data_IF_446822433130
#
_entry.id   IF_446822433130
#
_cell.length_a   1.000
_cell.length_b   1.000
_cell.length_c   1.000
_cell.angle_alpha   90.00
_cell.angle_beta   90.00
_cell.angle_gamma   90.00
#
_symmetry.space_group_name_H-M   'P 1'
#
loop_
_entity.id
_entity.type
_entity.pdbx_description
1 polymer ?
#
# COMPACT_ATOMS: atom_id res chain seq x y z
N UNK A 1 -13.85 9.43 -17.02
CA UNK A 1 -11.94 10.28 -17.16
C UNK A 1 -11.31 9.06 -16.51
N UNK A 2 -10.30 8.85 -17.28
CA UNK A 2 -8.84 8.52 -16.33
C UNK A 2 -8.54 9.46 -15.57
N UNK A 3 -7.52 8.93 -14.68
CA UNK A 3 -7.10 9.70 -13.27
C UNK A 3 -4.81 9.25 -13.52
N UNK A 4 -4.18 10.16 -13.84
CA UNK A 4 -2.92 9.82 -13.58
C UNK A 4 -2.84 9.68 -12.01
N UNK A 5 -1.98 8.44 -11.66
CA UNK A 5 -1.48 7.83 -10.30
C UNK A 5 -0.16 7.98 -10.29
N UNK A 6 0.10 8.34 -9.58
CA UNK A 6 1.59 8.34 -9.00
C UNK A 6 1.71 7.25 -7.72
N UNK A 7 2.14 6.04 -8.04
CA UNK A 7 2.04 5.01 -6.74
C UNK A 7 3.79 4.94 -6.64
N UNK A 8 3.98 4.54 -4.87
CA UNK A 8 5.11 4.51 -4.02
C UNK A 8 4.53 3.44 -3.23
N UNK A 9 6.11 2.31 -3.32
CA UNK A 9 5.94 2.24 -1.85
C UNK A 9 7.41 2.24 -1.49
N UNK A 10 7.17 2.73 -0.15
CA UNK A 10 8.44 3.05 1.15
C UNK A 10 8.88 1.92 2.06
N UNK A 11 10.11 1.53 1.00
CA UNK A 11 10.60 0.74 1.85
C UNK A 11 11.99 0.39 1.69
N UNK A 12 13.24 -0.40 1.82
CA UNK A 12 14.09 -0.38 1.09
C UNK A 12 14.43 -0.45 -0.75
N UNK A 13 14.08 0.20 -1.58
CA UNK A 13 14.28 1.63 -1.02
C UNK A 13 13.76 2.39 -2.44
N UNK A 14 12.88 2.80 -2.47
CA UNK A 14 11.30 3.52 -2.76
C UNK A 14 10.95 3.26 -4.64
N UNK A 15 10.34 2.33 -4.40
CA UNK A 15 9.47 2.69 -6.30
C UNK A 15 8.75 3.53 -6.26
N UNK A 16 8.78 4.52 -7.89
CA UNK A 16 7.89 5.50 -8.22
C UNK A 16 7.66 5.08 -9.40
N UNK A 17 6.36 5.16 -9.77
CA UNK A 17 5.71 4.96 -11.28
C UNK A 17 4.74 5.84 -11.63
N UNK A 18 4.68 6.96 -12.85
CA UNK A 18 3.30 7.27 -13.40
C UNK A 18 2.60 6.78 -14.34
N UNK A 19 1.12 6.42 -13.62
CA UNK A 19 0.57 5.34 -14.40
C UNK A 19 -1.06 6.19 -14.50
N UNK A 20 -1.15 5.86 -15.60
CA UNK A 20 -2.82 6.46 -16.49
C UNK A 20 -3.53 5.57 -15.98
N UNK A 21 -4.37 5.60 -15.29
CA UNK A 21 -5.37 4.35 -14.73
C UNK A 21 -6.31 4.77 -15.86
N UNK A 22 -6.91 3.30 -15.83
CA UNK A 22 -7.52 2.66 -17.29
C UNK A 22 -9.27 3.99 -16.38
N UNK A 23 -9.91 3.59 -17.10
CA UNK A 23 -11.06 4.94 -16.95
C UNK A 23 -11.78 4.04 -16.02
N UNK A 24 -11.98 3.15 -16.12
CA UNK A 24 -12.66 2.68 -14.42
C UNK A 24 -12.49 3.06 -13.24
N UNK A 25 -11.58 3.45 -13.17
CA UNK A 25 -10.87 3.92 -11.74
C UNK A 25 -10.83 5.41 -11.54
N UNK A 26 -11.75 6.35 -10.91
CA UNK A 26 -12.45 7.53 -10.98
C UNK A 26 -11.49 8.06 -9.57
N UNK A 27 -11.48 9.12 -9.32
CA UNK A 27 -11.44 9.87 -7.71
C UNK A 27 -12.28 8.88 -6.81
N UNK A 28 -13.27 8.98 -6.86
CA UNK A 28 -14.18 8.09 -5.77
C UNK A 28 -13.90 6.69 -5.53
N UNK A 29 -13.06 6.03 -6.58
CA UNK A 29 -12.22 4.65 -6.14
C UNK A 29 -11.55 4.36 -5.13
N UNK A 30 -11.69 3.36 -4.58
CA UNK A 30 -10.91 2.71 -3.12
C UNK A 30 -9.42 2.25 -3.18
N UNK A 31 -8.54 2.55 -2.44
CA UNK A 31 -7.57 2.40 -2.43
C UNK A 31 -7.37 0.44 -2.81
N UNK A 32 -8.42 -0.49 -2.38
CA UNK A 32 -8.44 -1.78 -3.05
C UNK A 32 -8.44 -1.35 -4.55
N UNK A 33 -9.64 -0.71 -5.00
CA UNK A 33 -9.59 -0.85 -6.39
C UNK A 33 -8.32 -0.24 -6.87
N UNK A 34 -7.62 0.31 -6.68
CA UNK A 34 -6.60 0.99 -7.60
C UNK A 34 -5.66 -0.30 -6.80
N UNK A 35 -5.21 -0.73 -6.14
CA UNK A 35 -4.34 -2.00 -6.06
C UNK A 35 -4.97 -3.13 -6.52
N UNK A 36 -5.79 -3.64 -6.93
CA UNK A 36 -6.64 -4.51 -8.00
C UNK A 36 -5.79 -4.20 -9.21
N UNK A 37 -6.22 -3.09 -9.71
CA UNK A 37 -5.72 -2.83 -11.34
C UNK A 37 -4.10 -2.62 -11.51
N UNK A 38 -3.51 -2.34 -10.18
CA UNK A 38 -2.22 -2.99 -10.51
C UNK A 38 -1.62 -3.74 -10.36
N UNK A 39 -2.15 -5.30 -9.51
CA UNK A 39 -2.03 -6.29 -8.78
C UNK A 39 -1.74 -6.57 -10.72
N UNK A 40 -0.64 -7.74 -10.62
CA UNK A 40 -0.60 -8.89 -11.52
C UNK A 40 -1.50 -10.18 -10.85
N UNK A 41 -2.53 -9.90 -10.13
CA UNK A 41 -3.18 -10.91 -9.70
C UNK A 41 -4.25 -11.72 -10.66
N UNK A 42 -4.96 -12.50 -10.85
CA UNK A 42 -5.32 -12.83 -12.55
C UNK A 42 -7.33 -12.14 -11.73
N UNK A 43 -7.46 -11.95 -10.41
CA UNK A 43 -8.78 -11.49 -10.51
C UNK A 43 -9.18 -10.10 -10.45
N UNK A 44 -8.57 -9.89 -11.99
CA UNK A 44 -9.12 -8.76 -12.60
C UNK A 44 -8.59 -8.39 -14.46
N UNK A 45 -8.67 -9.51 -14.72
CA UNK A 45 -8.65 -9.89 -16.14
C UNK A 45 -8.01 -9.01 -17.63
N UNK A 46 -7.07 -8.20 -16.70
CA UNK A 46 -6.27 -7.02 -17.45
C UNK A 46 -5.22 -6.93 -17.54
N UNK A 47 -4.38 -6.88 -18.65
CA UNK A 47 -2.73 -6.44 -17.86
C UNK A 47 -2.32 -5.70 -16.91
N UNK A 48 -1.34 -5.99 -16.03
CA UNK A 48 -2.01 -5.55 -15.15
C UNK A 48 -0.82 -3.84 -15.10
N UNK A 49 -0.64 -2.97 -14.72
CA UNK A 49 -0.22 -1.95 -15.25
C UNK A 49 1.57 -1.37 -14.49
N UNK A 50 1.27 -2.38 -13.49
CA UNK A 50 2.55 -2.62 -13.04
C UNK A 50 3.33 -3.98 -12.56
N UNK A 51 3.95 -4.31 -13.78
CA UNK A 51 4.36 -5.56 -13.77
C UNK A 51 4.72 -5.79 -12.57
N UNK A 52 5.02 -7.13 -12.08
CA UNK A 52 5.53 -8.10 -10.72
C UNK A 52 4.34 -7.52 -9.67
N UNK A 53 3.99 -6.79 -9.53
CA UNK A 53 3.53 -6.09 -8.22
C UNK A 53 2.07 -6.82 -8.01
N UNK A 54 2.55 -7.71 -6.60
CA UNK A 54 1.20 -8.64 -6.18
C UNK A 54 1.06 -7.95 -5.02
N UNK A 55 0.07 -7.91 -4.44
CA UNK A 55 -0.83 -7.67 -2.95
C UNK A 55 -1.07 -8.66 -1.89
N UNK A 56 -1.19 -9.12 -0.88
CA UNK A 56 -2.15 -9.83 -0.41
C UNK A 56 -2.93 -9.15 0.84
N UNK A 57 -3.82 -9.40 1.07
CA UNK A 57 -5.07 -9.09 2.06
C UNK A 57 -5.47 -9.76 2.57
N UNK A 58 -6.00 -9.78 4.07
CA UNK A 58 -6.53 -10.39 4.84
C UNK A 58 -7.48 -9.58 5.60
N UNK A 59 -8.45 -10.19 6.96
CA UNK A 59 -9.26 -9.17 7.53
C UNK A 59 -9.47 -10.05 8.96
N UNK A 60 -9.29 -9.45 10.20
CA UNK A 60 -9.69 -10.39 11.50
C UNK A 60 -10.99 -10.49 11.64
N UNK A 61 -10.97 -11.48 12.69
CA UNK A 61 -12.53 -12.25 12.81
C UNK A 61 -12.96 -11.04 13.66
N UNK A 62 -12.99 -9.93 14.30
CA UNK A 62 -14.10 -9.07 15.19
C UNK A 62 -13.79 -8.22 14.26
N UNK A 63 -13.71 -8.18 12.93
CA UNK A 63 -13.88 -6.80 12.21
C UNK A 63 -13.54 -7.31 10.84
N UNK A 64 -14.67 -8.31 10.11
CA UNK A 64 -14.23 -9.20 8.85
C UNK A 64 -14.42 -7.75 7.72
N UNK A 65 -15.22 -6.62 7.65
CA UNK A 65 -14.95 -5.46 6.91
C UNK A 65 -13.82 -5.11 7.13
N UNK A 66 -13.02 -5.02 8.04
CA UNK A 66 -11.73 -4.78 7.88
C UNK A 66 -10.40 -4.93 7.35
N UNK A 67 -10.22 -5.24 6.11
CA UNK A 67 -9.38 -5.97 5.14
C UNK A 67 -7.86 -4.68 5.66
N UNK A 68 -6.93 -5.31 5.46
CA UNK A 68 -5.72 -5.08 6.14
C UNK A 68 -4.64 -5.44 5.23
N UNK A 69 -3.73 -4.85 4.34
CA UNK A 69 -2.52 -5.48 3.52
C UNK A 69 -1.63 -5.91 4.58
N UNK A 70 -1.02 -7.36 4.36
CA UNK A 70 -0.52 -8.04 4.84
C UNK A 70 0.94 -8.67 4.10
N UNK A 71 0.90 -8.16 2.90
CA UNK A 71 2.47 -8.37 2.21
C UNK A 71 2.24 -7.81 0.79
N UNK A 72 3.30 -7.44 0.27
CA UNK A 72 3.96 -6.56 -1.03
C UNK A 72 4.62 -7.16 -1.82
N UNK A 73 4.26 -7.33 -2.76
CA UNK A 73 5.55 -7.99 -3.54
C UNK A 73 5.72 -6.97 -5.09
N UNK A 74 6.68 -6.38 -5.17
CA UNK A 74 7.43 -5.62 -6.43
C UNK A 74 8.47 -5.89 -7.20
N UNK A 75 8.81 -5.67 -8.30
CA UNK A 75 9.61 -5.75 -8.62
C UNK A 75 10.68 -4.52 -8.72
N UNK A 76 12.02 -4.35 -7.84
CA UNK A 76 13.18 -3.25 -7.94
C UNK A 76 14.00 -2.82 -9.21
N UNK A 77 13.36 -2.21 -9.77
CA UNK A 77 14.30 -2.07 -11.48
C UNK A 77 15.32 -0.91 -11.48
N UNK A 78 16.03 -0.60 -11.84
CA UNK A 78 17.13 1.02 -12.35
C UNK A 78 16.40 2.43 -12.44
N UNK A 79 14.86 2.28 -12.44
CA UNK A 79 14.03 3.12 -12.85
C UNK A 79 13.78 3.68 -11.51
N UNK A 80 13.69 2.59 -10.30
CA UNK A 80 13.38 2.82 -8.79
C UNK A 80 14.63 4.30 -8.15
N UNK A 81 13.82 4.36 -7.11
CA UNK A 81 14.36 5.81 -6.91
C UNK A 81 14.96 5.87 -4.83
N UNK A 82 16.30 5.82 -5.08
CA UNK A 82 17.11 5.42 -3.96
C UNK A 82 17.18 6.62 -3.04
N UNK A 83 16.52 6.59 -1.71
CA UNK A 83 16.66 7.72 -0.61
C UNK A 83 18.48 7.76 -0.56
N UNK A 84 18.69 9.14 -0.59
CA UNK A 84 19.91 9.95 -0.33
C UNK A 84 21.05 8.94 0.48
N UNK A 85 20.36 8.06 2.09
CA UNK A 85 21.25 7.22 2.72
C UNK A 85 20.80 6.17 2.41
N UNK A 86 20.60 5.52 0.96
CA UNK A 86 20.19 4.14 1.12
C UNK A 86 21.46 3.63 0.65
N UNK A 87 21.59 2.53 0.85
CA UNK A 87 22.67 1.54 -0.04
C UNK A 87 21.62 1.04 -1.36
N UNK A 88 22.24 1.51 -2.78
CA UNK A 88 22.31 0.67 -3.57
C UNK A 88 21.55 -0.97 -4.04
N UNK A 89 20.82 -1.40 -3.56
CA UNK A 89 19.98 -2.50 -3.90
C UNK A 89 20.36 -2.76 -5.45
N UNK A 90 20.73 -4.21 -5.77
CA UNK A 90 20.45 -4.78 -7.09
C UNK A 90 19.43 -4.68 -7.41
N UNK A 91 18.91 -5.08 -8.53
CA UNK A 91 17.46 -4.86 -9.45
C UNK A 91 16.98 -6.16 -9.16
N UNK A 92 15.50 -6.41 -9.32
CA UNK A 92 15.23 -7.75 -8.47
C UNK A 92 14.39 -7.41 -7.48
N UNK A 93 13.48 -8.98 -7.19
CA UNK A 93 11.74 -8.80 -6.41
C UNK A 93 12.19 -8.49 -5.01
N UNK A 94 11.37 -7.64 -4.62
CA UNK A 94 11.01 -7.16 -3.09
C UNK A 94 9.85 -8.34 -2.63
N UNK A 95 9.78 -8.49 -1.53
CA UNK A 95 8.57 -9.28 -0.48
C UNK A 95 9.12 -8.91 0.58
N UNK A 96 7.69 -7.94 0.90
CA UNK A 96 7.89 -7.82 2.19
C UNK A 96 6.23 -7.85 3.05
N UNK A 97 6.22 -8.65 3.83
CA UNK A 97 5.56 -9.07 4.51
C UNK A 97 5.11 -8.05 6.09
N UNK A 98 3.92 -8.76 6.69
CA UNK A 98 3.84 -8.33 7.80
C UNK A 98 4.18 -9.19 9.00
N UNK A 99 5.05 -10.28 8.20
CA UNK A 99 5.79 -11.26 9.07
C UNK A 99 6.67 -10.50 10.31
N UNK A 100 6.10 -10.51 11.42
CA UNK A 100 6.30 -11.01 13.31
C UNK A 100 7.26 -11.24 13.24
N UNK A 101 7.46 -10.20 14.65
CA UNK A 101 8.03 -10.41 15.63
C UNK A 101 6.60 -10.41 16.92
N UNK A 102 5.44 -11.09 16.54
CA UNK A 102 4.68 -11.15 17.40
C UNK A 102 4.25 -12.29 18.01
N UNK A 103 5.24 -12.52 19.26
CA UNK A 103 5.36 -13.67 19.96
C UNK A 103 4.12 -14.78 20.09
N UNK A 104 3.83 -15.82 20.13
CA UNK A 104 3.43 -16.97 19.63
C UNK A 104 2.29 -16.91 21.11
N UNK A 105 2.88 -16.34 22.03
CA UNK A 105 2.24 -16.42 23.40
C UNK A 105 2.23 -14.87 23.93
N UNK A 106 0.93 -14.32 24.28
CA UNK A 106 1.10 -13.37 24.60
C UNK A 106 1.37 -13.13 25.98
N UNK A 107 1.89 -13.87 26.69
CA UNK A 107 2.28 -13.83 28.52
C UNK A 107 3.86 -12.91 28.94
N UNK A 108 4.29 -13.19 28.01
CA UNK A 108 5.84 -12.97 28.25
C UNK A 108 6.88 -12.06 27.25
N UNK A 109 6.14 -10.61 26.88
CA UNK A 109 7.30 -10.12 26.15
C UNK A 109 6.51 -8.37 26.24
N UNK A 110 6.97 -7.06 26.60
CA UNK A 110 6.81 -5.95 27.04
C UNK A 110 6.74 -5.03 26.23
N UNK A 111 6.50 -5.28 24.99
CA UNK A 111 6.27 -4.90 23.66
C UNK A 111 5.40 -5.35 22.57
N UNK A 112 4.64 -5.32 22.37
CA UNK A 112 3.30 -6.04 21.41
C UNK A 112 4.03 -4.57 19.89
N UNK A 113 5.52 -4.74 19.73
CA UNK A 113 6.03 -4.17 18.78
C UNK A 113 5.49 -4.94 17.15
N UNK A 114 4.85 -4.19 16.37
CA UNK A 114 4.46 -5.26 14.78
C UNK A 114 4.71 -4.64 13.60
N UNK A 115 5.00 -4.91 13.09
CA UNK A 115 5.22 -4.31 11.35
C UNK A 115 4.05 -4.29 10.38
N UNK A 116 3.82 -3.39 9.74
CA UNK A 116 2.82 -3.20 9.84
C UNK A 116 3.03 -2.33 8.57
N UNK A 117 1.97 -2.58 7.17
CA UNK A 117 1.48 -1.54 5.86
C UNK A 117 1.15 -0.41 6.57
N UNK A 118 1.09 0.94 6.41
CA UNK A 118 0.23 1.97 6.22
C UNK A 118 0.12 2.66 4.41
N UNK A 119 -1.06 3.53 4.28
CA UNK A 119 -0.88 3.90 3.33
C UNK A 119 -1.19 5.01 3.44
N UNK A 120 -0.29 6.32 2.72
CA UNK A 120 -0.99 8.01 2.23
C UNK A 120 -1.58 8.05 0.64
N UNK A 121 -2.26 8.91 1.22
CA UNK A 121 -2.88 9.28 -0.25
C UNK A 121 -2.52 11.04 -0.31
N UNK A 122 -2.06 11.60 -1.37
CA UNK A 122 -2.24 13.10 -1.57
C UNK A 122 -2.55 13.34 -2.68
N UNK A 123 -2.75 14.49 -3.27
CA UNK A 123 -2.73 15.21 -4.64
C UNK A 123 -1.91 16.02 -5.04
N UNK A 124 -1.48 16.41 -6.04
CA UNK A 124 -1.12 17.42 -6.58
C UNK A 124 -1.87 17.87 -7.94
N UNK A 125 -1.67 19.49 -7.89
CA UNK A 125 -2.45 20.01 -8.47
C UNK A 125 -2.12 21.89 -8.73
N UNK A 126 -3.12 22.51 -8.93
CA UNK A 126 -3.12 23.99 -9.40
C UNK A 126 -4.30 24.56 -8.79
N UNK A 127 -4.28 25.77 -8.31
CA UNK A 127 -5.43 26.79 -7.89
C UNK A 127 -5.81 27.77 -9.66
N UNK A 128 -6.54 27.27 -9.85
CA UNK A 128 -7.66 28.68 -11.37
C UNK A 128 -6.69 29.84 -11.36
N UNK A 129 -6.40 30.18 -10.14
CA UNK A 129 -6.36 31.70 -9.84
C UNK A 129 -4.87 31.77 -9.64
N UNK A 130 -4.26 30.85 -9.67
CA UNK A 130 -2.69 30.89 -9.64
C UNK A 130 -1.79 31.59 -10.46
N UNK A 131 -0.52 31.80 -10.46
CA UNK A 131 0.09 32.09 -11.57
C UNK A 131 0.55 30.65 -12.28
N UNK A 132 0.75 30.73 -13.87
CA UNK A 132 1.28 29.10 -14.14
C UNK A 132 2.91 29.06 -13.51
N UNK A 133 2.60 27.35 -13.24
CA UNK A 133 3.81 27.07 -12.79
C UNK A 133 3.66 26.75 -10.98
N UNK A 134 2.44 27.35 -10.47
CA UNK A 134 2.17 26.72 -8.96
C UNK A 134 1.79 25.53 -8.61
N UNK A 135 2.78 24.36 -8.74
CA UNK A 135 1.94 23.49 -8.33
C UNK A 135 2.25 23.34 -6.70
N UNK A 136 0.97 22.55 -6.47
CA UNK A 136 0.68 22.25 -4.95
C UNK A 136 0.46 20.76 -4.39
N UNK A 137 1.15 20.37 -3.80
CA UNK A 137 0.95 18.85 -2.96
C UNK A 137 0.16 18.95 -1.96
N UNK A 138 -1.37 18.36 -1.97
CA UNK A 138 -2.31 18.28 -1.07
C UNK A 138 -2.09 17.13 -0.15
N UNK A 139 -1.53 16.77 1.14
CA UNK A 139 -1.76 15.76 1.92
C UNK A 139 -3.00 15.18 2.46
N UNK A 140 -3.94 14.12 1.60
CA UNK A 140 -5.05 14.01 2.74
C UNK A 140 -5.04 13.16 4.19
N UNK A 141 -5.45 14.17 4.89
CA UNK A 141 -4.90 13.74 6.47
C UNK A 141 -6.02 12.78 6.46
N UNK A 142 -5.64 11.84 7.06
CA UNK A 142 -6.08 10.59 7.82
C UNK A 142 -6.14 10.27 9.41
N UNK A 143 -7.79 9.91 10.35
CA UNK A 143 -6.75 9.86 11.32
C UNK A 143 -6.93 8.30 11.85
N UNK A 144 -5.95 7.89 12.72
CA UNK A 144 -5.50 6.70 12.49
C UNK A 144 -5.22 5.78 11.11
N UNK A 145 -5.53 4.17 10.98
CA UNK A 145 -5.35 3.71 9.84
C UNK A 145 -6.29 3.28 9.41
N UNK A 146 -6.04 3.50 7.93
CA UNK A 146 -7.60 3.60 7.12
C UNK A 146 -7.85 2.62 6.52
N UNK A 147 -9.03 2.03 6.44
CA UNK A 147 -9.47 0.25 5.53
C UNK A 147 -9.07 0.74 4.43
N UNK A 148 -8.14 -0.14 3.76
CA UNK A 148 -7.64 0.32 1.99
C UNK A 148 -9.41 0.00 1.16
N UNK A 149 -9.72 -0.93 1.72
CA UNK A 149 -11.43 -1.59 0.83
C UNK A 149 -12.48 -0.27 0.55
N UNK A 150 -12.21 0.71 1.64
CA UNK A 150 -13.71 1.45 1.92
C UNK A 150 -13.18 2.98 1.50
N UNK A 151 -11.39 3.25 1.80
CA UNK A 151 -11.17 4.74 1.76
C UNK A 151 -10.97 5.03 0.07
N UNK A 152 -11.49 6.06 -0.35
CA UNK A 152 -11.75 6.30 -1.76
C UNK A 152 -10.08 7.21 -1.67
N UNK A 153 -9.68 7.56 -3.36
CA UNK A 153 -8.54 8.25 -3.58
C UNK A 153 -8.41 9.57 -2.84
N UNK A 154 -9.69 10.26 -3.46
CA UNK A 154 -9.91 11.61 -3.55
C UNK A 154 -10.12 12.16 -1.43
N UNK A 155 -10.81 11.62 -1.03
CA UNK A 155 -11.45 11.84 0.43
C UNK A 155 -10.53 11.66 1.47
N UNK A 156 -10.57 13.27 2.43
CA UNK A 156 -9.84 12.87 3.42
C UNK A 156 -10.77 12.28 4.51
N UNK A 157 -10.33 11.01 5.17
CA UNK A 157 -11.26 10.60 6.25
C UNK A 157 -12.40 11.27 6.12
N UNK A 158 -13.67 10.02 6.94
CA UNK A 158 -14.70 10.60 7.66
C UNK A 158 -15.81 11.51 7.26
N UNK A 159 -15.99 11.72 6.26
CA UNK A 159 -17.13 12.77 5.72
C UNK A 159 -16.79 14.14 5.95
N UNK A 160 -16.69 14.76 4.62
CA UNK A 160 -17.02 15.45 4.04
C UNK A 160 -16.14 16.29 2.85
N UNK A 161 -15.05 16.39 2.74
CA UNK A 161 -13.89 17.58 2.09
C UNK A 161 -13.52 16.55 0.88
N UNK A 162 -13.71 16.93 -0.30
CA UNK A 162 -13.69 16.71 -1.69
C UNK A 162 -12.32 17.22 -1.88
N UNK A 163 -11.26 16.88 -2.49
CA UNK A 163 -10.05 18.30 -2.45
C UNK A 163 -10.63 19.00 -3.98
N UNK A 164 -11.46 18.34 -4.88
CA UNK A 164 -11.68 19.35 -5.85
C UNK A 164 -12.93 20.37 -5.24
N UNK A 165 -12.36 21.54 -4.92
CA UNK A 165 -13.30 22.05 -4.75
C UNK A 165 -12.86 23.18 -6.26
N UNK A 166 -13.98 24.18 -6.80
CA UNK A 166 -14.19 24.90 -7.99
C UNK A 166 -13.06 25.51 -8.25
N UNK A 167 -11.99 25.61 -7.36
CA UNK A 167 -10.66 26.71 -7.70
C UNK A 167 -9.37 25.71 -7.50
N UNK A 168 -9.65 24.24 -7.35
CA UNK A 168 -8.32 23.52 -7.28
C UNK A 168 -8.65 21.99 -8.27
N UNK A 169 -7.79 22.12 -9.09
CA UNK A 169 -7.30 21.55 -10.56
C UNK A 169 -6.56 19.87 -9.77
N UNK A 170 -6.70 18.34 -9.72
CA UNK A 170 -5.72 17.92 -9.45
C UNK A 170 -5.35 17.52 -10.88
N UNK A 171 -4.45 17.51 -10.62
CA UNK A 171 -3.21 16.69 -12.33
C UNK A 171 -3.05 15.51 -11.65
N UNK A 172 -2.89 14.72 -10.68
CA UNK A 172 -2.01 13.77 -10.22
C UNK A 172 -2.20 13.32 -8.50
N UNK A 173 -3.24 12.07 -8.46
CA UNK A 173 -3.34 11.42 -7.55
C UNK A 173 -1.94 10.62 -6.98
N UNK A 174 -1.81 10.49 -5.66
CA UNK A 174 -0.12 10.05 -5.13
C UNK A 174 -1.44 8.98 -3.98
N UNK A 175 -0.06 7.68 -4.17
CA UNK A 175 -0.47 6.45 -3.21
C UNK A 175 0.97 6.16 -3.20
N UNK A 176 0.91 6.11 -1.41
CA UNK A 176 1.91 5.56 -1.11
C UNK A 176 1.95 4.60 0.16
N UNK A 177 2.42 3.58 -0.29
CA UNK A 177 2.62 2.59 1.10
C UNK A 177 3.78 2.51 1.67
N UNK A 178 3.31 2.79 2.90
CA UNK A 178 4.72 2.18 3.72
C UNK A 178 4.82 1.33 4.78
N UNK A 179 5.95 0.66 4.81
CA UNK A 179 6.07 -0.30 6.38
C UNK A 179 6.52 -0.05 7.38
N UNK A 180 6.14 0.13 8.39
CA UNK A 180 6.10 0.58 9.63
C UNK A 180 6.01 -0.46 10.76
N UNK A 181 7.11 0.01 11.69
CA UNK A 181 7.28 -0.78 13.33
C UNK A 181 6.45 0.13 13.84
N UNK A 182 5.40 -0.25 14.41
CA UNK A 182 4.64 0.02 15.73
C UNK A 182 4.12 -0.79 17.07
N UNK A 183 3.95 -0.08 17.90
CA UNK A 183 3.75 -0.53 19.05
C UNK A 183 1.91 -0.66 19.01
N UNK A 184 1.56 -1.36 19.31
CA UNK A 184 0.15 -1.92 19.30
C UNK A 184 -0.13 -2.69 20.17
N UNK A 185 -1.96 -2.49 20.85
CA UNK A 185 -2.40 -3.28 22.24
C UNK A 185 -2.97 -4.43 21.22
N UNK A 186 -3.23 -5.07 22.66
CA UNK A 186 -3.20 -7.03 22.13
C UNK A 186 -4.27 -7.17 21.25
N UNK A 187 -5.39 -6.46 20.97
CA UNK A 187 -6.62 -6.53 20.75
C UNK A 187 -6.04 -6.02 18.95
N UNK A 188 -4.91 -5.12 18.32
CA UNK A 188 -4.78 -4.87 16.86
C UNK A 188 -3.65 -6.09 16.29
N UNK A 189 -2.89 -6.04 17.63
CA UNK A 189 -2.20 -7.20 16.98
C UNK A 189 -2.91 -8.58 17.03
N UNK A 190 -3.52 -8.79 17.89
CA UNK A 190 -4.60 -9.66 17.14
C UNK A 190 -5.28 -9.75 15.51
N UNK A 191 -5.58 -8.82 15.52
CA UNK A 191 -6.90 -8.44 14.24
C UNK A 191 -5.37 -8.58 13.45
N UNK A 192 -4.32 -8.00 13.15
CA UNK A 192 -3.02 -8.23 12.20
C UNK A 192 -2.71 -9.74 12.01
N UNK A 193 -2.44 -10.58 13.34
CA UNK A 193 -2.28 -12.36 13.15
C UNK A 193 -3.46 -12.79 12.05
N UNK A 194 -4.66 -12.38 12.87
CA UNK A 194 -6.31 -13.44 12.19
C UNK A 194 -5.87 -12.73 10.48
N UNK A 195 -5.37 -11.35 10.71
CA UNK A 195 -5.80 -10.75 8.90
C UNK A 195 -4.63 -11.89 7.88
N UNK A 196 -3.14 -12.04 8.77
CA UNK A 196 -2.21 -12.93 8.26
C UNK A 196 -2.58 -13.70 8.54
N UNK A 197 -3.17 -14.64 8.93
CA UNK A 197 -3.65 -16.01 9.13
C UNK A 197 -4.90 -16.58 8.00
N UNK A 198 -5.68 -15.43 7.73
CA UNK A 198 -6.89 -15.70 6.66
C UNK A 198 -6.13 -15.57 5.17
N UNK A 199 -5.68 -14.14 5.40
CA UNK A 199 -4.32 -14.28 3.37
C UNK A 199 -3.87 -15.58 3.70
N UNK A 200 -3.43 -16.39 4.45
CA UNK A 200 -2.53 -17.31 3.81
C UNK A 200 -3.14 -18.73 4.26
N UNK A 201 -4.51 -19.02 4.37
CA UNK A 201 -5.62 -19.75 4.71
C UNK A 201 -6.20 -19.97 2.98
N UNK A 202 -6.40 -18.30 2.46
CA UNK A 202 -7.55 -18.51 1.81
C UNK A 202 -6.97 -17.86 0.06
N UNK A 203 -5.61 -17.54 0.12
CA UNK A 203 -4.53 -17.47 -1.23
C UNK A 203 -3.37 -18.27 -0.79
N UNK A 204 -3.35 -19.35 -1.49
CA UNK A 204 -2.14 -20.61 -1.50
C UNK A 204 -0.98 -19.95 -2.06
N UNK A 205 -1.59 -18.70 -2.95
CA UNK A 205 -0.03 -17.89 -3.72
C UNK A 205 0.70 -17.30 -2.92
N UNK A 206 0.27 -16.62 -1.57
CA UNK A 206 0.65 -16.09 -0.84
C UNK A 206 2.14 -17.17 0.28
N UNK A 207 1.67 -18.33 0.57
CA UNK A 207 2.43 -19.64 0.86
C UNK A 207 3.57 -19.35 0.07
N UNK A 208 2.85 -20.03 -0.97
CA UNK A 208 4.18 -20.46 -2.00
C UNK A 208 5.22 -19.62 -2.29
N UNK A 209 4.57 -17.92 -2.36
CA UNK A 209 5.81 -16.85 -2.54
C UNK A 209 6.78 -16.85 -1.64
N UNK A 210 6.01 -16.66 -0.30
CA UNK A 210 6.66 -16.53 1.02
C UNK A 210 7.94 -17.60 1.03
N UNK A 211 7.63 -18.61 0.35
CA UNK A 211 7.78 -20.08 0.93
C UNK A 211 9.61 -19.95 0.11
N UNK A 212 9.24 -20.02 -0.98
CA UNK A 212 10.28 -19.87 -2.72
C UNK A 212 10.58 -18.12 -2.38
N UNK A 213 10.53 -17.68 -1.08
CA UNK A 213 11.70 -16.40 -1.14
C UNK A 213 12.14 -16.64 0.36
N UNK A 214 11.89 -17.06 0.75
CA UNK A 214 12.62 -18.19 1.78
C UNK A 214 13.67 -18.86 1.70
N UNK A 215 13.52 -19.60 0.90
CA UNK A 215 14.36 -20.40 -0.24
C UNK A 215 15.27 -19.59 -0.71
N UNK A 216 15.56 -18.77 -1.52
CA UNK A 216 16.10 -17.56 -2.10
C UNK A 216 16.96 -16.85 -1.24
N UNK A 217 16.12 -16.52 -0.21
CA UNK A 217 17.34 -15.65 0.73
C UNK A 217 18.65 -16.73 1.80
N UNK A 218 18.08 -17.95 1.21
CA UNK A 218 19.14 -19.21 2.34
C UNK A 218 19.96 -19.18 1.31
N UNK A 219 19.88 -19.11 -0.29
CA UNK A 219 20.85 -19.59 -1.23
C UNK A 219 21.67 -18.50 -0.96
N UNK A 220 21.32 -17.27 -1.31
CA UNK A 220 21.73 -15.89 -1.46
C UNK A 220 23.29 -15.43 -0.03
N UNK A 221 22.91 -16.62 0.96
CA UNK A 221 23.79 -16.69 2.14
C UNK A 221 25.00 -17.72 2.01
#
# INVERSE_FOLDING_TARGET
MAINLQFQVVGPYLFRKSIQMPPSITPDSTVKEVLDVLSDKPNGGQNPLIPNFNYWAGHGTVNPQNNKVVALMYEFTSESTIPPNAKLQGDGFRLFSNLIDIPASFTDIPSNTSVIWQFYRSVTGRFVNQPEGTELTVRLKIFGQPQFDITPLNKVTRGSNVLEDENFIVDTYNLIFRQVRVDLNNRIAQEYKEAYDYALAHDPSLKATLSSAYNRKIEAM
#
